data_IF_698000987433
#
_entry.id   IF_698000987433
#
_cell.length_a   1.000
_cell.length_b   1.000
_cell.length_c   1.000
_cell.angle_alpha   90.00
_cell.angle_beta   90.00
_cell.angle_gamma   90.00
#
_symmetry.space_group_name_H-M   'P 1'
#
loop_
_entity.id
_entity.type
_entity.pdbx_description
1 polymer ?
#
# COMPACT_ATOMS: atom_id res chain seq x y z
N UNK A 1 22.93 -32.61 -46.68
CA UNK A 1 21.64 -32.15 -47.35
C UNK A 1 20.97 -31.03 -46.65
N UNK A 2 20.83 -29.85 -47.31
CA UNK A 2 20.03 -28.69 -47.02
C UNK A 2 18.64 -28.50 -46.74
N UNK A 3 18.46 -28.49 -45.03
CA UNK A 3 17.44 -28.01 -45.02
C UNK A 3 16.80 -26.62 -45.10
N UNK A 4 15.84 -26.17 -46.11
CA UNK A 4 15.58 -25.25 -46.37
C UNK A 4 14.97 -24.49 -44.90
N UNK A 5 15.35 -23.36 -44.33
CA UNK A 5 14.62 -23.08 -42.76
C UNK A 5 13.42 -22.45 -43.84
N UNK A 6 11.97 -22.51 -43.01
CA UNK A 6 11.22 -21.84 -43.45
C UNK A 6 10.98 -20.71 -42.72
N UNK A 7 10.93 -19.74 -43.64
CA UNK A 7 10.69 -18.46 -42.30
C UNK A 7 9.02 -17.77 -42.36
N UNK A 8 9.03 -17.11 -41.30
CA UNK A 8 7.16 -16.60 -41.22
C UNK A 8 7.01 -15.48 -42.12
N UNK A 9 5.99 -15.81 -42.82
CA UNK A 9 5.09 -14.73 -43.43
C UNK A 9 4.69 -13.50 -42.75
N UNK A 10 4.56 -12.18 -43.58
CA UNK A 10 4.78 -10.74 -43.38
C UNK A 10 3.06 -11.18 -42.69
N UNK A 11 2.14 -11.54 -42.99
CA UNK A 11 0.49 -11.88 -42.77
C UNK A 11 0.55 -12.57 -41.40
N UNK A 12 1.15 -13.70 -41.23
CA UNK A 12 1.44 -14.17 -39.90
C UNK A 12 1.82 -13.29 -39.10
N UNK A 13 3.32 -12.85 -38.80
CA UNK A 13 3.50 -11.65 -37.81
C UNK A 13 2.40 -10.77 -37.57
N UNK A 14 1.42 -10.03 -38.36
CA UNK A 14 0.60 -9.71 -38.37
C UNK A 14 -0.63 -9.80 -37.92
N UNK A 15 -1.24 -10.69 -37.49
CA UNK A 15 -1.82 -11.64 -37.21
C UNK A 15 -1.60 -12.02 -36.02
N UNK A 16 -0.19 -12.36 -35.56
CA UNK A 16 0.13 -12.65 -34.36
C UNK A 16 0.46 -11.73 -33.15
N UNK A 17 0.61 -10.73 -33.91
CA UNK A 17 0.74 -9.38 -33.11
C UNK A 17 -0.54 -8.55 -32.97
N UNK A 18 -1.64 -8.99 -33.45
CA UNK A 18 -2.60 -8.35 -33.40
C UNK A 18 -3.38 -9.38 -32.12
N UNK A 19 -3.34 -10.00 -32.24
CA UNK A 19 -3.88 -11.43 -31.40
C UNK A 19 -3.11 -10.75 -29.76
N UNK A 20 -1.99 -10.67 -30.07
CA UNK A 20 -0.98 -10.24 -28.53
C UNK A 20 -1.35 -8.98 -27.84
N UNK A 21 -1.28 -8.10 -28.92
CA UNK A 21 -2.24 -6.61 -28.79
C UNK A 21 -3.29 -6.71 -28.12
N UNK A 22 -4.45 -7.60 -28.44
CA UNK A 22 -5.89 -8.00 -27.84
C UNK A 22 -6.13 -8.75 -26.49
N UNK A 23 -5.20 -9.37 -26.65
CA UNK A 23 -4.52 -10.17 -25.06
C UNK A 23 -4.02 -9.13 -23.95
N UNK A 24 -3.39 -8.33 -24.31
CA UNK A 24 -2.56 -7.47 -23.35
C UNK A 24 -3.48 -6.33 -23.17
N UNK A 25 -3.90 -5.84 -24.15
CA UNK A 25 -5.10 -4.76 -23.52
C UNK A 25 -6.37 -5.37 -22.30
N UNK A 26 -6.28 -6.60 -21.97
CA UNK A 26 -7.81 -7.53 -21.61
C UNK A 26 -7.12 -7.64 -20.02
N UNK A 27 -5.64 -8.57 -20.66
CA UNK A 27 -4.71 -9.06 -19.30
C UNK A 27 -4.11 -7.82 -18.51
N UNK A 28 -3.71 -7.01 -19.35
CA UNK A 28 -3.06 -5.78 -18.12
C UNK A 28 -3.93 -5.68 -17.17
N UNK A 29 -5.07 -4.88 -17.10
CA UNK A 29 -6.22 -3.84 -16.13
C UNK A 29 -6.31 -5.14 -15.32
N UNK A 30 -6.21 -6.61 -15.88
CA UNK A 30 -6.74 -7.22 -14.40
C UNK A 30 -5.97 -7.78 -13.43
N UNK A 31 -4.34 -7.39 -14.05
CA UNK A 31 -3.67 -7.83 -12.59
C UNK A 31 -3.50 -6.42 -11.88
N UNK A 32 -3.78 -5.16 -12.20
CA UNK A 32 -3.64 -4.82 -11.02
C UNK A 32 -4.13 -4.89 -9.55
N UNK A 33 -5.41 -4.98 -9.43
CA UNK A 33 -5.98 -5.00 -8.19
C UNK A 33 -5.34 -6.29 -7.38
N UNK A 34 -5.27 -6.95 -7.88
CA UNK A 34 -3.98 -8.08 -6.74
C UNK A 34 -2.57 -7.69 -6.40
N UNK A 35 -1.92 -6.73 -7.28
CA UNK A 35 -0.84 -6.40 -6.96
C UNK A 35 -1.14 -5.26 -5.97
N UNK A 36 -1.71 -4.51 -6.03
CA UNK A 36 -2.37 -3.04 -4.88
C UNK A 36 -2.46 -4.16 -4.04
N UNK A 37 -3.43 -4.81 -4.08
CA UNK A 37 -3.46 -5.84 -2.81
C UNK A 37 -2.51 -6.04 -1.79
N UNK A 38 -1.31 -7.04 -2.72
CA UNK A 38 -0.42 -7.41 -2.47
C UNK A 38 0.79 -6.42 -1.32
N UNK A 39 0.56 -5.23 -2.26
CA UNK A 39 1.33 -4.06 -1.38
C UNK A 39 0.99 -3.48 -0.66
N UNK A 40 -0.45 -3.25 -0.10
CA UNK A 40 -0.69 -2.76 1.47
C UNK A 40 -0.10 -3.44 2.47
N UNK A 41 0.25 -4.64 2.58
CA UNK A 41 1.66 -5.26 3.33
C UNK A 41 2.58 -4.39 3.90
N UNK A 42 3.12 -3.99 2.93
CA UNK A 42 4.65 -2.56 2.95
C UNK A 42 3.95 -1.59 3.94
N UNK A 43 2.90 -0.84 3.69
CA UNK A 43 2.15 -0.19 4.73
C UNK A 43 1.93 -0.32 5.70
N UNK A 44 0.66 -1.78 5.77
CA UNK A 44 0.74 -2.28 7.12
C UNK A 44 1.66 -2.48 8.14
N UNK A 45 2.59 -3.02 7.36
CA UNK A 45 3.81 -3.65 8.32
C UNK A 45 4.96 -2.41 8.82
N UNK A 46 4.94 -1.32 7.86
CA UNK A 46 5.88 -0.23 8.22
C UNK A 46 4.73 0.35 9.30
N UNK A 47 3.72 0.62 9.82
CA UNK A 47 2.84 1.62 10.71
C UNK A 47 3.11 0.44 11.66
N UNK A 48 3.01 -0.85 11.69
CA UNK A 48 2.95 -1.57 13.27
C UNK A 48 4.26 -1.48 13.87
N UNK A 49 5.46 -1.44 12.50
CA UNK A 49 6.97 -1.38 12.93
C UNK A 49 6.89 0.13 13.96
N UNK A 50 5.76 1.16 13.47
CA UNK A 50 5.83 2.32 13.62
C UNK A 50 5.05 2.59 15.54
N UNK A 51 4.23 1.68 15.38
CA UNK A 51 4.10 1.72 16.74
C UNK A 51 4.83 0.80 18.04
N UNK A 52 5.53 0.00 17.41
CA UNK A 52 6.60 -0.99 17.82
C UNK A 52 7.26 0.35 18.72
N UNK A 53 8.20 1.33 17.98
CA UNK A 53 9.26 2.32 18.32
C UNK A 53 8.03 3.52 18.92
N UNK A 54 6.62 3.74 18.84
CA UNK A 54 6.16 4.50 19.53
C UNK A 54 6.00 4.03 21.02
N UNK A 55 5.30 2.86 21.39
CA UNK A 55 5.81 2.01 22.72
C UNK A 55 7.16 1.80 23.23
N UNK A 56 8.30 1.65 22.49
CA UNK A 56 9.73 1.92 23.23
C UNK A 56 9.82 3.44 23.38
N UNK A 57 9.18 4.55 22.94
CA UNK A 57 9.56 5.96 23.35
C UNK A 57 8.99 6.26 23.92
N UNK A 58 7.88 5.69 24.32
CA UNK A 58 6.59 5.91 25.77
C UNK A 58 7.25 5.58 27.00
N UNK A 59 8.16 4.34 26.96
CA UNK A 59 8.70 3.87 28.10
C UNK A 59 9.75 5.04 28.51
N UNK A 60 10.46 5.63 27.68
CA UNK A 60 11.14 6.52 28.28
C UNK A 60 11.01 8.17 28.21
N UNK A 61 9.81 8.54 27.55
CA UNK A 61 9.18 9.63 27.97
C UNK A 61 7.68 9.97 28.48
N UNK A 62 7.01 9.27 28.76
CA UNK A 62 5.77 8.87 28.77
C UNK A 62 4.77 9.37 28.28
N UNK A 63 4.93 9.62 27.10
CA UNK A 63 3.95 10.61 25.84
C UNK A 63 4.68 9.81 24.37
N UNK A 64 3.63 9.62 23.08
CA UNK A 64 3.95 9.52 22.21
C UNK A 64 4.93 10.36 21.47
N UNK A 65 5.74 10.11 20.84
CA UNK A 65 6.43 11.24 19.64
C UNK A 65 5.90 11.40 18.42
N UNK A 66 5.95 12.94 18.40
CA UNK A 66 5.63 13.51 17.28
C UNK A 66 6.75 12.98 15.63
N UNK A 67 6.43 13.22 14.85
CA UNK A 67 6.90 12.79 13.60
C UNK A 67 8.21 13.76 13.20
N UNK A 68 8.77 14.78 14.01
CA UNK A 68 10.09 14.99 13.75
C UNK A 68 11.34 14.61 14.95
N UNK A 69 10.19 14.03 16.29
CA UNK A 69 10.91 13.46 17.65
C UNK A 69 11.58 12.11 17.20
N UNK A 70 10.51 11.33 16.30
CA UNK A 70 11.25 9.93 16.16
C UNK A 70 12.40 9.77 14.71
N UNK A 71 12.42 11.10 13.90
CA UNK A 71 13.43 11.05 12.74
C UNK A 71 12.89 9.42 11.67
N UNK A 72 11.71 9.40 11.87
CA UNK A 72 11.04 8.30 11.10
C UNK A 72 10.64 8.96 9.98
N UNK A 73 11.53 7.57 8.81
CA UNK A 73 10.90 7.75 7.32
C UNK A 73 9.83 7.85 7.01
N UNK A 74 9.74 9.41 6.07
CA UNK A 74 8.55 9.68 5.39
C UNK A 74 7.91 8.32 4.78
N UNK A 75 8.82 7.51 4.19
CA UNK A 75 8.56 6.17 3.33
C UNK A 75 8.41 5.16 3.92
N UNK A 76 7.32 4.12 3.23
CA UNK A 76 7.79 3.00 3.72
C UNK A 76 8.70 2.24 3.32
N UNK A 77 9.44 0.85 3.33
CA UNK A 77 10.73 -0.36 3.06
C UNK A 77 10.27 0.03 1.63
N UNK A 78 9.31 -0.43 0.65
CA UNK A 78 9.35 -0.95 -0.79
C UNK A 78 9.08 0.78 -1.60
N UNK A 79 8.39 1.67 -0.53
CA UNK A 79 8.29 3.34 -0.82
C UNK A 79 6.71 3.08 -2.05
N UNK A 80 6.09 2.40 -1.62
CA UNK A 80 4.85 2.58 -1.95
C UNK A 80 3.39 3.07 -1.18
N UNK A 81 3.86 3.43 -0.22
CA UNK A 81 3.24 4.40 0.77
C UNK A 81 4.17 5.69 1.52
N UNK A 82 3.71 6.37 1.83
CA UNK A 82 4.56 7.96 2.41
C UNK A 82 3.58 7.46 4.21
N UNK A 83 4.45 7.32 5.00
CA UNK A 83 4.22 7.48 6.34
C UNK A 83 4.11 8.71 7.27
N UNK A 84 2.97 9.18 7.75
CA UNK A 84 3.08 10.46 8.60
C UNK A 84 2.35 10.05 10.52
N UNK A 85 3.01 10.55 10.63
CA UNK A 85 2.40 10.59 12.38
C UNK A 85 1.94 12.17 12.46
N UNK A 86 0.15 11.67 12.41
CA UNK A 86 -0.85 12.95 12.24
C UNK A 86 -0.89 13.53 13.45
N UNK A 87 -0.86 12.69 14.84
CA UNK A 87 -0.93 13.20 15.88
C UNK A 87 -0.17 12.45 17.02
N UNK A 88 -0.14 13.55 17.94
CA UNK A 88 0.76 12.34 19.12
C UNK A 88 0.90 13.28 20.54
N UNK A 89 0.04 11.77 21.54
CA UNK A 89 -0.42 12.93 22.54
C UNK A 89 0.14 11.64 23.88
N UNK A 90 -0.06 12.61 25.23
CA UNK A 90 0.45 12.00 26.39
C UNK A 90 0.14 10.09 26.45
N UNK A 91 -1.30 9.91 25.93
CA UNK A 91 -2.31 8.74 26.23
C UNK A 91 -2.45 8.26 24.67
N UNK A 92 -2.26 8.86 23.30
CA UNK A 92 -2.46 7.81 21.57
C UNK A 92 -1.42 8.90 21.25
N UNK A 93 -1.60 8.14 19.81
CA UNK A 93 -1.05 8.43 18.83
C UNK A 93 -1.87 7.90 17.48
N UNK A 94 -1.57 8.71 16.25
CA UNK A 94 -2.18 8.41 15.27
C UNK A 94 -1.62 8.84 14.56
N UNK A 95 -1.18 7.13 13.02
CA UNK A 95 -0.49 7.53 11.94
C UNK A 95 -0.96 6.87 10.36
N UNK A 96 -0.78 7.65 9.67
CA UNK A 96 -1.14 6.89 8.30
C UNK A 96 -0.55 6.36 7.73
N UNK A 97 -0.37 5.70 6.66
CA UNK A 97 0.21 5.03 5.49
C UNK A 97 -0.66 5.97 4.46
N UNK A 98 -0.18 6.47 2.96
CA UNK A 98 -0.83 6.94 2.03
C UNK A 98 -0.13 6.35 1.16
N UNK A 99 -0.49 5.60 0.51
CA UNK A 99 -0.29 5.07 -1.64
C UNK A 99 0.01 5.98 -2.17
N UNK A 100 1.42 5.87 -2.88
CA UNK A 100 1.93 6.74 -3.54
C UNK A 100 2.56 6.18 -5.31
N UNK A 101 2.60 6.93 -6.50
CA UNK A 101 2.96 6.00 -7.17
C UNK A 101 1.69 4.87 -7.83
N UNK A 102 1.37 4.35 -8.29
CA UNK A 102 0.81 2.81 -8.61
C UNK A 102 -0.04 2.86 -7.39
N UNK A 103 0.12 2.89 -6.21
CA UNK A 103 -0.15 2.30 -4.90
C UNK A 103 -1.48 3.41 -4.93
N UNK A 104 -1.06 4.62 -5.68
CA UNK A 104 -2.19 6.02 -4.94
C UNK A 104 -3.67 5.06 -5.91
N UNK A 105 -3.55 4.40 -6.78
CA UNK A 105 -4.50 3.70 -7.30
C UNK A 105 -5.49 2.68 -7.15
N UNK A 106 -5.20 2.57 -5.38
CA UNK A 106 -5.82 2.13 -4.59
C UNK A 106 -7.21 2.25 -4.07
N UNK A 107 -8.19 3.17 -4.22
CA UNK A 107 -9.08 4.13 -4.19
C UNK A 107 -9.58 3.41 -2.63
N UNK A 108 -10.50 2.55 -2.59
CA UNK A 108 -10.64 2.35 -1.38
C UNK A 108 -9.63 2.13 -0.05
N UNK A 109 -8.51 1.72 -0.79
CA UNK A 109 -7.73 1.15 0.45
C UNK A 109 -6.48 2.12 0.59
N UNK A 110 -6.59 3.36 -0.21
CA UNK A 110 -5.53 4.32 -0.31
C UNK A 110 -4.50 5.22 0.95
N UNK A 111 -5.39 5.14 1.51
CA UNK A 111 -5.11 5.47 3.33
C UNK A 111 -5.42 4.74 4.27
N UNK A 112 -4.72 4.04 4.42
CA UNK A 112 -4.48 3.73 6.20
C UNK A 112 -4.00 4.06 7.54
N UNK A 113 -4.81 4.18 7.94
CA UNK A 113 -4.63 4.62 9.22
C UNK A 113 -4.67 3.67 10.78
N UNK A 114 -4.01 4.09 11.55
CA UNK A 114 -3.71 2.82 12.86
C UNK A 114 -4.10 4.15 13.87
N UNK A 115 -4.39 3.82 15.09
CA UNK A 115 -4.24 4.83 16.06
C UNK A 115 -4.46 3.78 17.45
N UNK A 116 -3.54 4.42 18.04
CA UNK A 116 -3.23 3.83 19.31
C UNK A 116 -4.10 5.21 20.77
N UNK A 117 -4.94 4.41 21.11
CA UNK A 117 -5.53 5.62 22.45
C UNK A 117 -5.97 4.61 23.50
N UNK A 118 -5.32 5.46 24.84
CA UNK A 118 -5.72 4.58 26.14
C UNK A 118 -5.44 2.91 26.30
N UNK A 119 -4.07 2.64 25.44
CA UNK A 119 -4.09 0.61 25.21
C UNK A 119 -4.54 0.08 24.07
N UNK A 120 -5.53 1.20 23.42
CA UNK A 120 -6.38 0.73 22.56
C UNK A 120 -5.83 0.96 20.91
N UNK A 121 -5.71 -0.38 20.34
CA UNK A 121 -5.44 -0.11 18.91
C UNK A 121 -6.51 -0.34 17.89
N UNK A 122 -6.73 0.69 17.21
CA UNK A 122 -7.70 0.71 16.05
C UNK A 122 -7.12 0.87 14.95
N UNK A 123 -8.13 0.72 13.49
CA UNK A 123 -7.58 0.96 12.46
C UNK A 123 -8.35 1.26 11.56
N UNK A 124 -8.45 2.05 10.77
CA UNK A 124 -9.03 2.71 9.90
C UNK A 124 -8.84 2.73 8.04
N UNK A 125 -9.55 2.96 7.41
CA UNK A 125 -9.05 3.05 5.49
C UNK A 125 -9.76 3.65 5.15
N UNK A 126 -9.28 4.42 3.68
CA UNK A 126 -9.97 5.26 2.90
C UNK A 126 -9.52 5.98 1.68
N UNK A 127 -10.10 6.27 0.72
CA UNK A 127 -9.58 7.27 -0.27
C UNK A 127 -8.91 8.34 0.39
N UNK A 128 -8.75 8.66 1.10
CA UNK A 128 -8.28 9.91 1.85
C UNK A 128 -8.46 9.61 3.48
N UNK A 129 -7.68 10.97 4.12
CA UNK A 129 -7.16 10.89 5.56
C UNK A 129 -8.12 10.68 6.36
N UNK A 130 -9.40 11.21 6.21
CA UNK A 130 -10.98 10.79 6.36
C UNK A 130 -10.99 9.27 7.15
N UNK A 131 -10.72 8.76 5.78
CA UNK A 131 -10.86 7.35 6.50
C UNK A 131 -11.99 6.19 6.89
N UNK A 132 -13.07 7.11 5.88
CA UNK A 132 -14.53 6.97 5.78
C UNK A 132 -14.74 5.88 5.31
N UNK A 133 -13.93 4.59 5.18
CA UNK A 133 -14.33 3.28 5.18
C UNK A 133 -15.31 2.64 6.31
N UNK A 134 -16.80 1.78 5.88
CA UNK A 134 -17.12 1.18 6.97
C UNK A 134 -16.43 -0.02 7.77
N UNK A 135 -16.84 -1.19 8.63
CA UNK A 135 -15.64 -1.13 9.64
C UNK A 135 -15.21 -2.96 8.52
N UNK A 136 -16.66 -3.64 7.29
CA UNK A 136 -16.19 -4.59 6.56
C UNK A 136 -14.93 -4.51 5.36
N UNK A 137 -15.18 -3.15 4.75
CA UNK A 137 -13.85 -2.18 3.76
C UNK A 137 -12.76 -2.11 4.74
N UNK A 138 -12.31 -1.77 6.53
CA UNK A 138 -11.77 -1.46 6.63
C UNK A 138 -11.11 -2.58 6.92
N UNK A 139 -11.98 -3.92 7.21
CA UNK A 139 -11.02 -5.45 7.55
C UNK A 139 -10.57 -5.93 6.17
N UNK A 140 -11.17 -5.84 5.00
CA UNK A 140 -10.14 -5.76 3.82
C UNK A 140 -9.67 -5.29 3.38
N UNK A 141 -9.30 -3.85 3.75
CA UNK A 141 -8.01 -3.42 3.89
C UNK A 141 -6.74 -3.56 4.32
N UNK A 142 -6.96 -3.29 5.83
CA UNK A 142 -6.25 -4.40 6.31
C UNK A 142 -5.97 -5.61 6.76
N UNK A 143 -6.66 -6.73 5.78
CA UNK A 143 -6.35 -7.90 5.62
C UNK A 143 -6.83 -8.53 7.39
N UNK A 144 -7.90 -8.16 7.72
CA UNK A 144 -8.12 -8.96 8.99
C UNK A 144 -9.49 -9.61 9.27
#
# INVERSE_FOLDING_TARGET
MNTRQRGFTLIELMVATAITGILAATAYPSFQGPLLKARRIDGITTLLQLQMSQERWFSNHRSYATQAEMGSSVASSQRYYEIQVTEATPTGFSAVARGTGTQAGDNACRVLRLTVEGGHTSYASGADERTANDSAATKRCWNL
#
